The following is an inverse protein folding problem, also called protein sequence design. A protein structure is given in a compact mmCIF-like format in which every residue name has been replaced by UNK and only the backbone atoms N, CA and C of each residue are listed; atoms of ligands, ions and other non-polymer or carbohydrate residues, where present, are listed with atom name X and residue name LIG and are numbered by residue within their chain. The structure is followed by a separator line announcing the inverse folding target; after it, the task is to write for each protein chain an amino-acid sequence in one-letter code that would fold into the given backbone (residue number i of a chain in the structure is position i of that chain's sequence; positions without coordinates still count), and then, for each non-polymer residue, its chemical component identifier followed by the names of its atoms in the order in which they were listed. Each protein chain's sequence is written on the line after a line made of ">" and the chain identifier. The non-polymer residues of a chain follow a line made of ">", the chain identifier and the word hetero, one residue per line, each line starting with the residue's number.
data_IF_174882554555
#
_entry.id   IF_174882554555
#
_cell.length_a   1.000
_cell.length_b   1.000
_cell.length_c   1.000
_cell.angle_alpha   90.00
_cell.angle_beta   90.00
_cell.angle_gamma   90.00
#
_symmetry.space_group_name_H-M   'P 1'
#
loop_
_entity.id
_entity.type
_entity.pdbx_description
1 polymer ?
#
# COMPACT_ATOMS: atom_id res chain seq x y z
N UNK A 1 51.45 52.08 20.80
CA UNK A 1 52.49 50.91 20.26
C UNK A 1 51.38 49.88 20.63
N UNK A 2 50.83 49.34 19.57
CA UNK A 2 51.46 47.88 18.76
C UNK A 2 51.14 46.71 19.89
N UNK A 3 50.26 45.26 19.06
CA UNK A 3 50.31 45.03 18.03
C UNK A 3 48.69 44.10 17.88
N UNK A 4 48.30 44.28 16.58
CA UNK A 4 47.58 43.45 16.50
C UNK A 4 48.18 42.24 15.56
N UNK A 5 48.17 41.09 16.81
CA UNK A 5 48.51 39.71 16.01
C UNK A 5 47.50 39.24 15.43
N UNK A 6 46.45 39.40 14.68
CA UNK A 6 45.91 38.12 13.77
C UNK A 6 46.72 37.71 12.67
N UNK A 7 47.59 36.42 13.19
CA UNK A 7 48.00 35.47 11.88
C UNK A 7 48.15 33.99 12.65
N UNK A 8 47.28 33.30 11.51
CA UNK A 8 46.99 32.11 11.07
C UNK A 8 46.33 30.81 11.64
N UNK A 9 45.15 30.91 11.26
CA UNK A 9 44.33 29.85 11.42
C UNK A 9 44.62 29.39 10.20
N UNK A 10 45.11 28.28 9.80
CA UNK A 10 45.20 27.07 8.98
C UNK A 10 44.16 26.34 9.22
N UNK A 11 43.43 26.09 7.80
CA UNK A 11 42.59 25.02 8.07
C UNK A 11 43.29 23.61 7.60
N UNK A 12 42.65 23.26 8.79
CA UNK A 12 43.09 21.46 8.53
C UNK A 12 42.01 20.40 7.97
N UNK A 13 42.89 20.69 6.73
CA UNK A 13 42.12 19.82 5.37
C UNK A 13 42.31 18.33 6.06
N UNK A 14 40.78 17.68 6.10
CA UNK A 14 40.43 16.53 6.52
C UNK A 14 40.64 15.64 4.91
N UNK A 15 42.11 14.95 5.61
CA UNK A 15 42.02 13.89 3.95
C UNK A 15 41.33 12.45 4.37
N UNK A 16 40.51 12.62 3.14
CA UNK A 16 39.80 11.37 3.12
C UNK A 16 40.59 10.49 1.68
N UNK A 17 41.65 9.97 2.99
CA UNK A 17 42.72 8.78 2.12
C UNK A 17 42.51 7.16 2.97
N UNK A 18 41.38 6.83 3.36
CA UNK A 18 41.47 5.16 3.61
C UNK A 18 40.65 4.48 3.37
N UNK A 19 39.64 4.67 2.46
CA UNK A 19 38.73 3.98 2.26
C UNK A 19 39.22 3.53 0.74
N UNK A 20 40.56 3.96 0.01
CA UNK A 20 40.90 2.74 -1.60
C UNK A 20 42.10 2.06 -1.34
N UNK A 21 42.49 1.86 0.47
CA UNK A 21 43.46 1.10 1.09
C UNK A 21 42.85 -0.61 0.67
N UNK A 22 41.63 -0.96 1.23
CA UNK A 22 41.20 -1.95 2.05
C UNK A 22 40.92 -2.91 0.54
N UNK A 23 40.10 -2.24 -0.09
CA UNK A 23 39.42 -2.60 -1.30
C UNK A 23 40.27 -4.02 -2.22
N UNK A 24 41.57 -3.15 -2.11
CA UNK A 24 42.87 -4.15 -2.67
C UNK A 24 43.47 -5.29 -2.60
N UNK A 25 43.26 -5.30 -1.10
CA UNK A 25 43.97 -6.68 -0.78
C UNK A 25 42.63 -7.85 -0.12
N UNK A 26 41.64 -7.85 -0.14
CA UNK A 26 40.77 -8.79 0.18
C UNK A 26 39.90 -8.90 -1.97
N UNK A 27 39.76 -9.52 -2.30
CA UNK A 27 38.91 -9.40 -3.61
C UNK A 27 38.53 -10.10 -3.05
N UNK A 28 38.13 -11.23 -2.96
CA UNK A 28 37.42 -12.61 -2.55
C UNK A 28 36.46 -12.18 -1.10
N UNK A 29 36.58 -11.84 -0.26
CA UNK A 29 35.92 -10.96 0.85
C UNK A 29 35.04 -10.24 0.47
N UNK A 30 34.61 -8.84 -0.39
CA UNK A 30 34.29 -8.17 -1.55
C UNK A 30 33.10 -9.05 -1.85
N UNK A 31 33.15 -10.05 -2.87
CA UNK A 31 32.43 -10.82 -3.58
C UNK A 31 31.73 -11.75 -2.41
N UNK A 32 32.07 -12.29 -1.37
CA UNK A 32 31.68 -12.78 -0.10
C UNK A 32 30.87 -12.02 0.32
N UNK A 33 30.95 -10.91 0.31
CA UNK A 33 29.95 -9.83 1.03
C UNK A 33 29.02 -9.51 0.11
N UNK A 34 29.47 -9.17 -1.34
CA UNK A 34 28.38 -8.90 -2.52
C UNK A 34 27.35 -9.83 -2.50
N UNK A 35 27.82 -11.13 -2.75
CA UNK A 35 27.24 -12.14 -2.53
C UNK A 35 26.08 -12.66 -1.31
N UNK A 36 26.38 -12.48 -0.01
CA UNK A 36 25.54 -12.04 1.13
C UNK A 36 24.73 -11.08 1.18
N UNK A 37 25.39 -10.20 1.55
CA UNK A 37 24.73 -8.71 1.95
C UNK A 37 23.50 -8.30 0.82
N UNK A 38 23.77 -8.40 -0.87
CA UNK A 38 22.88 -8.42 -1.50
C UNK A 38 21.17 -8.75 -1.17
N UNK A 39 21.45 -9.68 -1.30
CA UNK A 39 20.00 -10.89 -1.10
C UNK A 39 19.65 -10.61 0.44
N UNK A 40 20.42 -10.66 1.52
CA UNK A 40 20.19 -10.18 2.73
C UNK A 40 18.90 -8.42 2.43
N UNK A 41 20.02 -7.67 2.02
CA UNK A 41 19.22 -5.99 1.33
C UNK A 41 17.68 -6.76 0.66
N UNK A 42 17.97 -7.31 -0.04
CA UNK A 42 16.97 -8.06 -0.63
C UNK A 42 15.68 -8.17 -0.19
N UNK A 43 15.95 -8.93 0.75
CA UNK A 43 14.98 -9.75 1.46
C UNK A 43 14.57 -8.93 2.53
N UNK A 44 15.59 -8.13 2.90
CA UNK A 44 15.37 -6.94 4.21
C UNK A 44 14.34 -6.50 3.56
N UNK A 45 14.51 -5.51 2.32
CA UNK A 45 13.85 -4.48 1.45
C UNK A 45 12.51 -5.16 1.20
N UNK A 46 12.50 -6.32 0.58
CA UNK A 46 10.93 -7.27 0.29
C UNK A 46 10.04 -7.59 1.28
N UNK A 47 10.61 -8.07 2.32
CA UNK A 47 9.53 -8.03 4.32
C UNK A 47 9.46 -6.51 4.19
N UNK A 48 10.39 -5.45 4.12
CA UNK A 48 9.78 -4.02 4.80
C UNK A 48 8.88 -3.07 4.08
N UNK A 49 9.21 -3.42 2.37
CA UNK A 49 8.25 -2.84 0.93
C UNK A 49 7.24 -3.68 1.15
N UNK A 50 6.69 -4.96 1.30
CA UNK A 50 5.46 -5.64 1.65
C UNK A 50 4.30 -4.80 2.02
N UNK A 51 4.66 -4.61 2.91
CA UNK A 51 3.59 -3.47 3.58
C UNK A 51 2.99 -2.67 3.03
N UNK A 52 3.87 -1.98 2.28
CA UNK A 52 3.65 -0.33 1.79
C UNK A 52 3.40 -0.55 0.51
N UNK A 53 3.91 -1.89 -0.43
CA UNK A 53 3.29 -2.17 -2.01
C UNK A 53 1.78 -2.86 -1.62
N UNK A 54 1.26 -3.47 -0.46
CA UNK A 54 0.13 -4.74 -0.46
C UNK A 54 -0.98 -3.56 -0.10
N UNK A 55 -0.63 -2.34 0.03
CA UNK A 55 -1.89 -1.60 -0.19
C UNK A 55 -2.57 -1.90 -1.63
N UNK A 56 -2.16 -2.24 -2.44
CA UNK A 56 -3.01 -2.60 -3.88
C UNK A 56 -3.12 -3.80 -4.00
N UNK A 57 -2.76 -5.23 -3.14
CA UNK A 57 -3.10 -6.25 -3.81
C UNK A 57 -4.36 -6.44 -3.08
N UNK A 58 -5.17 -6.19 -4.00
CA UNK A 58 -6.62 -6.64 -3.26
C UNK A 58 -7.60 -7.35 -3.48
N UNK A 59 -6.91 -8.75 -3.72
CA UNK A 59 -7.24 -10.06 -4.21
C UNK A 59 -6.79 -11.23 -3.27
N UNK A 60 -6.71 -10.67 -2.06
CA UNK A 60 -6.70 -12.23 -0.89
C UNK A 60 -7.60 -11.42 0.90
N UNK A 61 -7.03 -10.08 1.18
CA UNK A 61 -7.03 -10.06 3.05
C UNK A 61 -8.18 -8.83 2.84
N UNK A 62 -9.55 -8.73 1.89
CA UNK A 62 -10.57 -7.74 2.86
C UNK A 62 -11.72 -8.74 3.14
N UNK A 63 -12.32 -8.90 4.28
CA UNK A 63 -12.87 -9.78 4.96
C UNK A 63 -14.65 -9.78 4.18
N UNK A 64 -15.07 -10.77 3.39
CA UNK A 64 -16.19 -10.07 2.96
C UNK A 64 -17.45 -10.35 3.82
N UNK A 65 -17.91 -8.78 3.96
CA UNK A 65 -18.83 -8.27 4.86
C UNK A 65 -20.24 -8.51 4.60
N UNK A 66 -20.59 -8.81 3.06
CA UNK A 66 -22.08 -8.62 2.68
C UNK A 66 -22.06 -9.24 1.62
N UNK A 67 -22.98 -10.36 0.81
CA UNK A 67 -23.49 -10.36 -0.55
C UNK A 67 -24.81 -10.08 -0.76
N UNK A 68 -25.34 -9.42 -2.06
CA UNK A 68 -26.49 -8.81 -1.94
C UNK A 68 -26.55 -9.00 -4.23
N UNK A 69 -27.64 -10.30 -3.63
CA UNK A 69 -28.23 -9.89 -5.49
C UNK A 69 -29.07 -9.13 -5.58
N UNK A 70 -28.83 -8.50 -6.95
CA UNK A 70 -29.90 -7.46 -7.67
C UNK A 70 -31.38 -7.92 -7.42
N UNK A 71 -32.46 -7.23 -7.33
CA UNK A 71 -33.60 -7.70 -7.23
C UNK A 71 -34.44 -8.40 -8.75
N UNK A 72 -33.11 -8.20 -9.98
CA UNK A 72 -33.21 -9.11 -11.12
C UNK A 72 -32.30 -10.11 -11.33
N UNK A 73 -31.97 -10.21 -10.20
CA UNK A 73 -30.92 -11.12 -10.88
C UNK A 73 -29.41 -11.31 -11.56
N UNK A 74 -29.58 -10.44 -11.60
CA UNK A 74 -28.65 -9.90 -13.09
C UNK A 74 -27.35 -9.65 -12.77
N UNK A 75 -27.35 -8.91 -10.98
CA UNK A 75 -26.10 -8.12 -10.63
C UNK A 75 -25.60 -9.02 -9.16
N UNK A 76 -24.85 -9.07 -8.77
CA UNK A 76 -24.27 -9.18 -7.47
C UNK A 76 -23.09 -7.97 -7.02
N UNK A 77 -24.17 -7.88 -5.91
CA UNK A 77 -23.29 -6.61 -5.35
C UNK A 77 -22.33 -6.99 -3.97
N UNK A 78 -20.86 -7.24 -3.96
CA UNK A 78 -20.13 -7.51 -3.02
C UNK A 78 -19.55 -6.62 -2.25
N UNK A 79 -19.44 -6.46 -0.90
CA UNK A 79 -19.21 -5.34 0.27
C UNK A 79 -17.74 -5.91 1.13
N UNK A 80 -16.58 -5.52 0.66
CA UNK A 80 -15.30 -5.96 1.37
C UNK A 80 -14.72 -4.71 2.55
N UNK A 81 -14.92 -5.44 3.51
CA UNK A 81 -13.85 -4.87 4.50
C UNK A 81 -11.99 -4.73 4.69
N UNK A 82 -11.49 -4.01 4.00
CA UNK A 82 -10.17 -4.71 3.60
C UNK A 82 -9.34 -3.65 4.87
N UNK A 83 -8.74 -4.02 5.78
CA UNK A 83 -7.85 -3.92 6.90
C UNK A 83 -6.88 -2.57 6.07
N UNK A 84 -6.13 -1.42 6.69
CA UNK A 84 -4.73 -1.11 5.97
C UNK A 84 -3.94 -1.08 7.53
N UNK A 85 -2.94 -0.94 7.49
CA UNK A 85 -1.75 -1.26 8.31
C UNK A 85 -1.33 0.71 8.73
N UNK A 86 -1.16 0.62 9.78
CA UNK A 86 -0.10 2.73 10.14
C UNK A 86 -0.17 2.59 11.28
N UNK A 87 0.23 3.77 12.07
CA UNK A 87 0.10 4.14 13.05
C UNK A 87 -1.24 4.66 13.87
N UNK A 88 -2.37 4.85 12.70
CA UNK A 88 -3.95 4.90 13.18
C UNK A 88 -4.70 3.55 13.10
N UNK A 89 -4.33 3.15 12.24
CA UNK A 89 -5.12 1.90 11.61
C UNK A 89 -6.34 2.02 11.26
N UNK A 90 -6.92 1.07 10.76
CA UNK A 90 -8.15 1.37 10.21
C UNK A 90 -8.97 0.79 8.80
N UNK A 91 -10.65 0.58 8.72
CA UNK A 91 -10.23 -0.56 7.62
C UNK A 91 -11.32 0.45 6.66
N UNK A 92 -10.73 0.34 5.18
CA UNK A 92 -11.63 0.49 4.36
C UNK A 92 -12.39 0.10 3.60
N UNK A 93 -13.99 0.26 3.34
CA UNK A 93 -15.06 -0.17 2.62
C UNK A 93 -14.51 -0.44 1.35
N UNK A 94 -14.85 -1.22 0.25
CA UNK A 94 -15.38 -1.19 -1.14
C UNK A 94 -15.98 -2.36 -1.10
N UNK A 95 -16.93 -1.26 -2.60
CA UNK A 95 -18.41 -2.10 -2.94
C UNK A 95 -17.68 -2.63 -4.86
N UNK A 96 -17.43 -4.01 -4.65
CA UNK A 96 -17.44 -4.44 -6.32
C UNK A 96 -19.17 -5.19 -7.03
N UNK A 97 -19.35 -4.89 -7.71
CA UNK A 97 -20.57 -5.06 -8.79
C UNK A 97 -19.82 -6.11 -9.77
N UNK A 98 -20.58 -7.48 -9.48
CA UNK A 98 -19.97 -8.17 -11.16
C UNK A 98 -21.85 -8.73 -11.79
N UNK A 99 -21.52 -9.06 -12.57
CA UNK A 99 -22.49 -9.95 -13.53
C UNK A 99 -22.91 -11.60 -12.80
N UNK A 100 -23.80 -11.25 -12.37
CA UNK A 100 -24.16 -13.32 -11.85
C UNK A 100 -24.33 -13.93 -12.66
N UNK A 101 -24.79 -13.86 -14.03
CA UNK A 101 -24.31 -14.63 -14.91
C UNK A 101 -22.49 -15.42 -15.47
N UNK A 102 -22.14 -14.06 -14.77
CA UNK A 102 -20.59 -14.22 -15.16
C UNK A 102 -19.72 -14.94 -14.27
N UNK A 103 -19.37 -16.74 -14.34
CA UNK A 103 -18.82 -17.12 -13.75
C UNK A 103 -16.56 -16.45 -12.81
N UNK A 104 -16.54 -15.96 -13.50
CA UNK A 104 -15.32 -14.64 -13.96
C UNK A 104 -15.33 -13.90 -12.79
N UNK A 105 -14.72 -14.05 -11.25
CA UNK A 105 -14.61 -13.25 -10.24
C UNK A 105 -13.79 -12.32 -10.80
N UNK A 106 -13.33 -12.64 -11.88
CA UNK A 106 -11.96 -10.94 -12.34
C UNK A 106 -12.93 -9.63 -12.97
N UNK A 107 -14.32 -10.28 -13.52
CA UNK A 107 -15.30 -9.03 -14.18
C UNK A 107 -15.79 -8.25 -13.10
N UNK A 108 -15.61 -8.17 -11.81
CA UNK A 108 -16.01 -7.42 -10.59
C UNK A 108 -15.55 -6.54 -10.81
N UNK A 109 -16.38 -5.25 -10.71
CA UNK A 109 -15.96 -3.70 -10.99
C UNK A 109 -16.61 -3.34 -9.89
N UNK A 110 -15.07 -2.48 -9.27
CA UNK A 110 -15.43 -1.07 -7.75
C UNK A 110 -16.41 -0.50 -8.12
N UNK A 111 -17.09 -0.15 -7.87
CA UNK A 111 -17.85 1.17 -7.65
C UNK A 111 -17.90 2.13 -6.82
N UNK A 112 -17.48 1.77 -5.81
CA UNK A 112 -17.69 2.45 -4.44
C UNK A 112 -16.15 2.24 -3.55
N UNK A 113 -15.68 3.33 -2.56
CA UNK A 113 -14.23 3.50 -1.95
C UNK A 113 -14.38 4.28 -1.06
N UNK A 114 -14.54 4.16 0.72
CA UNK A 114 -14.32 4.46 1.49
C UNK A 114 -14.35 4.05 2.62
N UNK A 115 -13.80 5.00 4.01
CA UNK A 115 -12.44 4.71 5.23
C UNK A 115 -14.77 3.99 5.75
N UNK A 116 -14.40 3.29 6.58
CA UNK A 116 -15.25 2.56 7.48
C UNK A 116 -15.74 3.29 8.88
N UNK A 117 -16.56 3.94 9.54
CA UNK A 117 -17.27 4.73 10.06
C UNK A 117 -17.95 4.25 11.24
N UNK A 118 -18.33 2.56 10.71
CA UNK A 118 -19.09 1.69 11.87
C UNK A 118 -20.47 0.96 11.49
N UNK A 119 -21.01 2.19 10.68
CA UNK A 119 -22.30 1.52 10.03
C UNK A 119 -22.16 1.96 8.21
N UNK A 120 -22.39 1.13 7.94
CA UNK A 120 -22.31 0.73 6.38
C UNK A 120 -23.77 -0.29 6.02
N UNK A 121 -24.11 0.18 5.32
CA UNK A 121 -25.81 0.25 4.65
C UNK A 121 -25.66 -0.13 3.21
N UNK A 122 -26.07 -1.13 2.37
CA UNK A 122 -26.30 -1.75 1.51
C UNK A 122 -27.45 -1.88 0.99
N UNK A 123 -28.21 -1.54 -0.22
CA UNK A 123 -29.69 -1.72 -0.33
C UNK A 123 -29.71 -1.59 -1.91
N UNK A 124 -30.32 -2.43 -2.71
CA UNK A 124 -30.78 -2.47 -4.21
C UNK A 124 -31.93 -1.02 -4.49
N UNK A 125 -31.70 0.05 -4.47
CA UNK A 125 -32.95 1.22 -4.85
C UNK A 125 -33.94 0.45 -6.31
N UNK A 126 -33.61 -0.17 -7.28
CA UNK A 126 -33.87 -1.17 -8.13
C UNK A 126 -33.09 -2.07 -8.91
N UNK A 127 -33.41 -2.47 -9.97
CA UNK A 127 -32.76 -3.58 -10.61
C UNK A 127 -31.64 -3.08 -10.72
N UNK A 128 -31.09 -2.12 -11.10
CA UNK A 128 -29.59 -1.80 -11.62
C UNK A 128 -29.43 -0.68 -10.72
N UNK A 129 -29.77 -0.34 -9.59
CA UNK A 129 -29.42 1.37 -8.94
C UNK A 129 -29.03 0.16 -7.76
N UNK A 130 -27.69 1.06 -7.36
CA UNK A 130 -27.43 0.25 -5.42
C UNK A 130 -27.33 1.99 -5.03
N UNK A 131 -28.04 1.64 -3.71
CA UNK A 131 -27.31 2.64 -2.48
C UNK A 131 -26.57 2.28 -1.32
N UNK A 132 -25.67 3.29 -1.10
CA UNK A 132 -24.60 3.04 -0.67
C UNK A 132 -25.22 3.64 0.77
N UNK A 133 -24.91 3.28 1.40
CA UNK A 133 -24.93 4.19 3.26
C UNK A 133 -24.09 3.83 4.05
N UNK A 134 -23.07 5.20 4.17
CA UNK A 134 -22.07 5.02 5.43
C UNK A 134 -22.29 6.11 6.08
N UNK A 135 -21.47 5.94 6.74
CA UNK A 135 -21.60 6.76 8.28
C UNK A 135 -21.15 8.57 7.61
N UNK A 136 -20.56 8.33 7.01
CA UNK A 136 -20.12 9.87 6.36
C UNK A 136 -20.89 10.08 4.76
N UNK A 137 -21.58 9.52 4.09
CA UNK A 137 -22.20 9.97 2.95
C UNK A 137 -23.26 8.69 2.56
N UNK A 138 -24.30 8.96 1.57
CA UNK A 138 -24.92 8.32 1.03
C UNK A 138 -24.65 8.38 -0.70
N UNK A 139 -24.50 7.39 -1.49
CA UNK A 139 -24.16 7.04 -2.37
C UNK A 139 -24.82 6.54 -3.28
N UNK A 140 -25.79 7.11 -4.76
CA UNK A 140 -26.38 6.25 -5.15
C UNK A 140 -25.64 5.55 -6.72
N UNK A 141 -25.62 4.41 -7.09
CA UNK A 141 -24.91 4.40 -8.05
C UNK A 141 -25.61 3.56 -9.10
N UNK A 142 -25.84 3.86 -10.70
CA UNK A 142 -26.62 2.96 -11.69
C UNK A 142 -25.21 2.12 -12.22
N UNK A 143 -25.87 1.29 -12.66
CA UNK A 143 -24.99 0.25 -13.64
C UNK A 143 -25.37 0.15 -14.55
N UNK A 144 -24.13 0.05 -15.36
CA UNK A 144 -24.67 0.27 -17.14
C UNK A 144 -25.15 -1.28 -17.61
#
# INVERSE_FOLDING_TARGET
>A
MEHSDQSKIKPKWITTSSLKSWVRRHPVSLIFILMIGLPVVTLTLFFTLRPYLSTFDRSGEGDLSSSMSSPNGEYTAELYGVPYGGAAGGVTIWVDVRKTADPNASNAKSIYRAEFHGRNHLEWESDNTLRIETGASIVTRRLP
#
